data_IF_661420931372
#
_entry.id   IF_661420931372
#
_cell.length_a   1.000
_cell.length_b   1.000
_cell.length_c   1.000
_cell.angle_alpha   90.00
_cell.angle_beta   90.00
_cell.angle_gamma   90.00
#
_symmetry.space_group_name_H-M   'P 1'
#
loop_
_entity.id
_entity.type
_entity.pdbx_description
1 polymer ?
#
# COMPACT_ATOMS: atom_id res chain seq x y z
N UNK A 1 23.46 1.90 -20.88
CA UNK A 1 22.48 2.14 -19.33
C UNK A 1 21.66 0.52 -19.73
N UNK A 2 21.73 0.13 -18.21
CA UNK A 2 20.94 -0.97 -18.57
C UNK A 2 19.82 -0.69 -17.97
N UNK A 3 18.23 -0.79 -18.30
CA UNK A 3 16.77 -0.48 -17.93
C UNK A 3 16.85 -1.24 -16.57
N UNK A 4 16.13 -0.75 -15.46
CA UNK A 4 16.09 -1.13 -14.57
C UNK A 4 14.79 -0.90 -13.89
N UNK A 5 14.14 -1.98 -13.46
CA UNK A 5 12.75 -1.80 -12.93
C UNK A 5 12.70 -1.40 -11.16
N UNK A 6 12.08 -0.01 -11.30
CA UNK A 6 11.93 0.69 -9.73
C UNK A 6 11.08 0.67 -9.12
N UNK A 7 10.65 0.34 -7.98
CA UNK A 7 9.53 -0.14 -7.11
C UNK A 7 9.64 0.75 -5.81
N UNK A 8 8.92 1.54 -5.49
CA UNK A 8 8.65 2.17 -4.31
C UNK A 8 7.52 1.18 -3.28
N UNK A 9 7.96 0.81 -2.30
CA UNK A 9 7.27 0.06 -1.25
C UNK A 9 7.46 0.45 0.56
N UNK A 10 6.07 0.93 0.67
CA UNK A 10 6.00 0.96 2.33
C UNK A 10 4.80 0.21 3.15
N UNK A 11 4.41 0.06 3.80
CA UNK A 11 3.16 -0.26 5.04
C UNK A 11 3.54 0.61 6.15
N UNK A 12 2.16 0.03 7.18
CA UNK A 12 2.37 0.50 8.49
C UNK A 12 2.29 1.81 8.50
N UNK A 13 1.12 2.50 7.73
CA UNK A 13 1.43 3.89 8.39
C UNK A 13 0.07 4.43 9.25
N UNK A 14 -0.52 3.41 9.44
CA UNK A 14 -1.69 3.67 10.34
C UNK A 14 -2.47 5.67 10.14
N UNK A 15 -3.04 5.60 9.24
CA UNK A 15 -3.52 6.16 8.81
C UNK A 15 -2.94 7.72 9.05
N UNK A 16 -3.08 8.38 10.48
CA UNK A 16 -2.86 10.08 10.51
C UNK A 16 -1.14 9.79 11.47
N UNK A 17 -1.33 8.72 12.01
CA UNK A 17 -0.24 8.00 12.92
C UNK A 17 1.04 8.83 12.29
N UNK A 18 1.78 7.75 11.00
CA UNK A 18 2.76 8.19 10.41
C UNK A 18 2.65 8.67 9.26
N UNK A 19 1.57 9.30 8.92
CA UNK A 19 1.61 10.69 7.34
C UNK A 19 2.73 11.63 7.83
N UNK A 20 3.16 12.16 8.56
CA UNK A 20 4.06 12.64 8.89
C UNK A 20 5.30 12.30 7.86
N UNK A 21 6.16 11.00 8.48
CA UNK A 21 7.09 10.13 8.28
C UNK A 21 6.75 9.84 7.01
N UNK A 22 6.21 9.33 6.22
CA UNK A 22 5.22 9.28 5.02
C UNK A 22 5.96 10.41 4.29
N UNK A 23 5.65 11.76 4.51
CA UNK A 23 5.67 13.00 3.93
C UNK A 23 6.98 13.21 3.97
N UNK A 24 7.67 13.35 4.69
CA UNK A 24 9.42 13.33 5.09
C UNK A 24 10.48 12.46 4.12
N UNK A 25 9.65 11.21 3.82
CA UNK A 25 10.39 10.04 3.42
C UNK A 25 10.15 10.42 1.36
N UNK A 26 8.95 10.50 1.27
CA UNK A 26 8.50 10.83 -0.09
C UNK A 26 9.18 11.78 -0.54
N UNK A 27 9.29 13.36 -0.14
CA UNK A 27 10.00 14.35 -0.52
C UNK A 27 11.76 13.99 -0.55
N UNK A 28 12.46 12.97 0.06
CA UNK A 28 13.88 12.83 0.48
C UNK A 28 13.52 11.74 -0.82
N UNK A 29 12.93 11.15 -1.55
CA UNK A 29 13.44 10.67 -2.83
C UNK A 29 13.71 11.32 -3.53
N UNK A 30 15.19 11.51 -4.29
CA UNK A 30 15.56 12.31 -5.44
C UNK A 30 15.93 11.51 -6.61
N UNK A 31 15.55 10.03 -6.88
CA UNK A 31 15.91 9.19 -8.05
C UNK A 31 14.79 9.52 -9.14
N UNK A 32 15.06 9.22 -9.85
CA UNK A 32 13.72 8.69 -10.98
C UNK A 32 12.31 8.29 -10.43
N UNK A 33 11.30 8.49 -11.45
CA UNK A 33 10.38 8.20 -11.07
C UNK A 33 10.11 6.38 -10.70
N UNK A 34 9.26 6.10 -9.65
CA UNK A 34 8.63 4.64 -9.53
C UNK A 34 8.32 4.49 -10.78
N UNK A 35 8.32 3.07 -10.85
CA UNK A 35 7.47 2.32 -11.74
C UNK A 35 5.72 2.18 -11.60
N UNK A 36 5.53 1.74 -10.36
CA UNK A 36 4.22 1.85 -9.24
C UNK A 36 5.01 1.95 -8.11
N UNK A 37 4.30 2.12 -7.06
CA UNK A 37 4.07 2.34 -5.66
C UNK A 37 3.20 1.17 -5.30
N UNK A 38 3.77 0.47 -3.80
CA UNK A 38 3.32 -0.54 -3.66
C UNK A 38 3.13 -0.87 -2.01
N UNK A 39 1.80 -0.81 -1.52
CA UNK A 39 1.47 -0.60 -0.19
C UNK A 39 1.23 -1.69 0.32
N UNK A 40 1.92 -2.11 1.49
CA UNK A 40 2.22 -3.86 2.01
C UNK A 40 1.42 -3.69 3.12
N UNK A 41 0.17 -2.98 3.58
CA UNK A 41 -1.19 -3.05 4.58
C UNK A 41 -0.60 -1.97 5.83
N UNK A 42 -1.54 -2.35 6.36
CA UNK A 42 -1.22 -1.41 7.58
C UNK A 42 -1.47 0.19 7.48
N UNK A 43 -2.48 0.74 6.34
CA UNK A 43 -2.26 1.86 6.26
C UNK A 43 -3.44 2.88 6.63
N UNK A 44 -4.38 2.13 7.16
CA UNK A 44 -5.15 2.66 7.60
C UNK A 44 -5.33 2.30 8.94
N UNK A 45 -5.74 3.06 10.22
CA UNK A 45 -5.74 3.11 11.59
C UNK A 45 -6.83 2.86 12.30
N UNK A 46 -7.50 0.93 12.49
CA UNK A 46 -8.50 0.52 13.07
C UNK A 46 -10.01 0.38 12.06
N UNK A 47 -9.35 -0.02 11.21
CA UNK A 47 -10.86 0.24 9.69
C UNK A 47 -11.04 1.82 9.32
N UNK A 48 -10.03 3.05 10.06
CA UNK A 48 -10.84 4.01 9.44
C UNK A 48 -10.19 4.55 8.36
N UNK A 49 -11.36 4.18 7.32
CA UNK A 49 -11.04 4.27 5.83
C UNK A 49 -10.60 5.29 5.09
N UNK A 50 -10.59 6.64 5.75
CA UNK A 50 -10.38 8.62 5.76
C UNK A 50 -8.35 7.98 5.52
N UNK A 51 -8.06 7.68 6.41
CA UNK A 51 -6.67 7.23 6.29
C UNK A 51 -6.28 6.78 4.87
N UNK A 52 -6.59 5.98 4.10
CA UNK A 52 -6.25 5.88 3.07
C UNK A 52 -5.76 6.36 1.77
N UNK A 53 -6.88 7.53 2.05
CA UNK A 53 -7.28 9.12 1.15
C UNK A 53 -6.51 9.75 1.39
N UNK A 54 -5.96 10.54 2.28
CA UNK A 54 -4.68 11.03 3.04
C UNK A 54 -3.65 10.51 2.35
N UNK A 55 -3.26 9.19 2.72
CA UNK A 55 -1.84 8.60 1.77
C UNK A 55 -2.37 8.44 0.80
N UNK A 56 -2.70 8.60 0.08
CA UNK A 56 -2.79 8.52 -1.25
C UNK A 56 -2.51 9.52 -2.03
N UNK A 57 -3.35 10.89 -1.33
CA UNK A 57 -3.63 12.03 -2.10
C UNK A 57 -1.72 12.52 -1.81
N UNK A 58 -0.83 12.23 -0.58
CA UNK A 58 0.33 12.68 -0.68
C UNK A 58 1.22 11.82 -1.27
N UNK A 59 0.92 10.36 -1.80
CA UNK A 59 1.52 10.20 -3.03
C UNK A 59 1.71 10.18 -4.23
N UNK A 60 0.00 10.84 -4.62
CA UNK A 60 -0.09 11.10 -6.09
C UNK A 60 0.33 12.51 -5.94
N UNK A 61 0.72 13.55 -4.70
CA UNK A 61 1.18 14.60 -4.89
C UNK A 61 2.77 14.45 -5.37
N UNK A 62 3.39 13.95 -5.24
CA UNK A 62 4.37 13.01 -5.51
C UNK A 62 4.73 12.31 -6.61
N UNK A 63 4.05 11.49 -7.57
CA UNK A 63 4.04 10.81 -8.27
C UNK A 63 2.52 10.38 -9.14
N UNK A 64 1.91 11.36 -9.99
CA UNK A 64 0.67 11.39 -10.38
C UNK A 64 0.22 10.70 -10.90
N UNK A 65 1.25 9.82 -11.94
CA UNK A 65 0.48 8.81 -12.58
C UNK A 65 1.31 7.34 -12.53
N UNK A 66 1.88 7.35 -11.10
CA UNK A 66 2.64 6.01 -11.13
C UNK A 66 1.18 5.27 -10.30
N UNK A 67 1.26 3.77 -11.12
CA UNK A 67 0.69 2.78 -10.45
C UNK A 67 0.55 2.45 -8.83
N UNK A 68 -0.25 2.33 -8.30
CA UNK A 68 -0.44 2.13 -6.73
C UNK A 68 -1.20 0.43 -7.01
N UNK A 69 -0.56 -0.20 -6.23
CA UNK A 69 -0.74 -1.54 -5.77
C UNK A 69 -0.71 -1.44 -4.46
N UNK A 70 -1.86 -2.44 -4.06
CA UNK A 70 -1.83 -2.24 -2.41
C UNK A 70 -2.28 -4.14 -2.34
N UNK A 71 -1.94 -4.35 -0.66
CA UNK A 71 -2.55 -5.70 -0.09
C UNK A 71 -3.27 -5.33 1.39
N UNK A 72 -4.48 -5.94 1.51
CA UNK A 72 -4.78 -5.21 2.81
C UNK A 72 -3.87 -5.69 3.93
N UNK A 73 -3.96 -5.15 5.18
CA UNK A 73 -3.08 -5.32 6.70
C UNK A 73 -4.09 -5.94 7.57
N UNK A 74 -3.84 -5.85 8.78
CA UNK A 74 -5.15 -6.10 9.96
C UNK A 74 -5.61 -4.88 10.17
N UNK A 75 -5.23 -3.90 10.24
CA UNK A 75 -6.35 -2.59 10.44
C UNK A 75 -6.87 -1.87 8.80
N UNK A 76 -6.71 -2.74 7.94
CA UNK A 76 -7.56 -2.85 6.74
C UNK A 76 -8.54 -4.04 7.21
N UNK A 77 -9.74 -3.84 8.13
CA UNK A 77 -10.75 -4.51 8.49
C UNK A 77 -11.30 -5.15 7.25
N UNK A 78 -11.51 -6.68 7.91
CA UNK A 78 -12.61 -7.54 6.37
C UNK A 78 -13.98 -6.48 6.24
N UNK A 79 -14.66 -5.87 7.34
CA UNK A 79 -16.07 -5.00 7.15
C UNK A 79 -15.87 -3.52 6.07
N UNK A 80 -14.36 -3.22 6.16
CA UNK A 80 -14.21 -1.80 5.13
C UNK A 80 -13.51 -2.43 3.80
N UNK A 81 -12.78 -3.45 3.71
CA UNK A 81 -12.44 -3.87 2.20
C UNK A 81 -13.34 -3.93 1.77
N UNK A 82 -14.88 -3.82 1.60
CA UNK A 82 -15.44 -3.68 0.52
C UNK A 82 -15.95 -2.35 -0.11
N UNK A 83 -15.90 -1.32 1.24
CA UNK A 83 -15.83 0.27 0.52
C UNK A 83 -14.23 0.76 0.40
N UNK A 84 -13.17 -0.08 0.58
CA UNK A 84 -11.99 0.64 0.31
C UNK A 84 -11.60 0.33 -1.38
N UNK A 85 -12.05 -1.08 -1.78
CA UNK A 85 -12.44 -1.39 -3.32
C UNK A 85 -13.04 -0.62 -3.97
N UNK A 86 -14.34 -0.40 -3.66
CA UNK A 86 -15.20 0.64 -4.33
C UNK A 86 -15.26 2.24 -4.29
N UNK A 87 -13.90 2.74 -3.04
CA UNK A 87 -14.40 3.89 -3.50
C UNK A 87 -12.71 4.47 -3.16
N UNK A 88 -11.57 3.64 -3.48
CA UNK A 88 -10.55 3.88 -3.70
C UNK A 88 -10.00 3.24 -4.87
N UNK A 89 -10.73 2.64 -6.13
CA UNK A 89 -10.79 1.95 -7.13
C UNK A 89 -9.55 2.76 -8.08
N UNK A 90 -8.61 3.53 -8.07
CA UNK A 90 -7.35 4.09 -8.33
C UNK A 90 -6.45 3.08 -7.97
N UNK A 91 -6.37 2.21 -7.16
CA UNK A 91 -5.70 1.15 -6.09
C UNK A 91 -5.86 -0.28 -7.03
N UNK A 92 -4.78 -0.74 -7.33
CA UNK A 92 -5.08 -2.22 -7.90
C UNK A 92 -5.04 -3.20 -6.75
N UNK A 93 -5.86 -3.58 -6.25
CA UNK A 93 -5.69 -4.34 -4.64
C UNK A 93 -5.45 -5.98 -5.02
N UNK A 94 -4.41 -6.30 -4.47
CA UNK A 94 -4.53 -7.31 -4.98
C UNK A 94 -4.82 -8.60 -3.26
N UNK A 95 -5.52 -9.71 -3.47
CA UNK A 95 -6.02 -10.32 -2.07
C UNK A 95 -5.74 -11.76 -2.71
N UNK A 96 -4.76 -12.89 -2.53
CA UNK A 96 -4.46 -13.74 -3.38
C UNK A 96 -4.37 -13.83 -4.73
N UNK A 97 -4.29 -12.77 -5.37
CA UNK A 97 -4.13 -12.70 -6.73
C UNK A 97 -2.46 -11.87 -7.60
N UNK A 98 -3.17 -11.93 -8.62
CA UNK A 98 -1.77 -11.16 -9.31
C UNK A 98 -2.10 -10.14 -10.19
N UNK A 99 -1.19 -8.95 -10.39
CA UNK A 99 -0.99 -8.24 -11.79
C UNK A 99 0.04 -8.18 -12.43
N UNK A 100 0.02 -7.60 -13.75
CA UNK A 100 1.01 -7.83 -14.52
C UNK A 100 1.15 -6.29 -14.87
N UNK A 101 2.62 -5.27 -15.00
CA UNK A 101 2.70 -4.45 -15.09
C UNK A 101 4.21 -4.05 -16.19
N UNK A 102 3.57 -3.66 -16.99
CA UNK A 102 4.65 -3.48 -18.46
C UNK A 102 5.35 -2.03 -18.07
N UNK A 103 6.60 -2.27 -18.16
CA UNK A 103 7.96 -1.32 -18.09
C UNK A 103 8.23 -0.94 -19.00
N UNK A 104 9.04 0.29 -19.41
CA UNK A 104 9.90 0.34 -20.42
C UNK A 104 11.31 -0.54 -20.09
N UNK A 105 11.37 -0.88 -18.86
CA UNK A 105 12.22 -1.76 -18.48
C UNK A 105 12.01 -3.23 -18.63
N UNK A 106 11.28 -3.09 -18.80
CA UNK A 106 10.04 -5.04 -18.93
C UNK A 106 9.16 -4.70 -18.22
N UNK A 107 8.86 -6.60 -17.66
CA UNK A 107 7.86 -6.60 -17.52
C UNK A 107 7.73 -7.26 -16.01
N UNK A 108 6.53 -6.61 -15.24
CA UNK A 108 7.16 -7.19 -13.78
C UNK A 108 5.64 -7.58 -13.28
N UNK A 109 5.72 -8.81 -12.93
CA UNK A 109 4.80 -9.61 -11.85
C UNK A 109 4.78 -9.32 -10.42
N UNK A 110 3.30 -8.84 -9.97
CA UNK A 110 3.52 -8.92 -8.34
C UNK A 110 2.45 -9.34 -8.63
N UNK A 111 2.49 -10.46 -7.01
CA UNK A 111 1.67 -11.08 -6.18
C UNK A 111 1.21 -10.81 -5.18
N UNK A 112 0.07 -10.59 -4.51
CA UNK A 112 0.16 -9.50 -2.93
C UNK A 112 -1.45 -10.60 -2.48
N UNK A 113 -0.91 -10.84 -1.24
CA UNK A 113 -2.02 -11.12 -0.27
C UNK A 113 -2.12 -10.60 1.15
N UNK A 114 -3.31 -10.91 2.06
CA UNK A 114 -2.74 -10.20 3.00
C UNK A 114 -2.47 -10.73 4.00
N UNK A 115 -2.24 -11.93 3.94
CA UNK A 115 -1.27 -12.64 4.58
C UNK A 115 -2.07 -13.67 5.67
N UNK A 116 -2.03 -14.53 5.82
CA UNK A 116 -2.60 -15.52 6.98
C UNK A 116 -1.92 -15.66 8.34
N UNK A 117 -2.88 -15.23 9.40
CA UNK A 117 -2.19 -15.50 10.96
C UNK A 117 -2.55 -16.88 11.27
N UNK A 118 -1.41 -17.32 11.06
CA UNK A 118 -1.09 -18.95 11.42
C UNK A 118 -1.51 -18.91 13.35
N UNK A 119 -1.09 -17.95 13.70
CA UNK A 119 -0.91 -17.57 15.01
C UNK A 119 -1.15 -16.11 15.20
N UNK A 120 -2.31 -15.93 16.01
CA UNK A 120 -2.91 -14.16 16.72
C UNK A 120 -0.94 -13.74 16.93
N UNK A 121 -0.76 -12.39 16.47
CA UNK A 121 0.04 -11.36 17.47
C UNK A 121 0.08 -11.36 18.66
N UNK A 122 1.19 -11.46 19.32
CA UNK A 122 1.34 -10.99 20.72
C UNK A 122 0.59 -10.30 21.10
N UNK A 123 0.23 -8.91 20.22
CA UNK A 123 -0.59 -7.99 20.85
C UNK A 123 -1.88 -8.28 21.04
N UNK A 124 -2.40 -9.50 19.69
CA UNK A 124 -4.01 -9.95 19.68
C UNK A 124 -3.91 -11.15 20.44
N UNK A 125 -3.48 -11.73 20.96
CA UNK A 125 -3.48 -12.98 22.28
C UNK A 125 -3.53 -12.54 23.54
N UNK A 126 -3.32 -11.13 23.72
CA UNK A 126 -3.53 -10.36 25.11
C UNK A 126 -5.07 -9.48 25.31
N UNK A 127 -5.38 -9.16 23.76
CA UNK A 127 -5.95 -8.14 23.91
C UNK A 127 -7.13 -7.98 23.12
N UNK A 128 -7.23 -9.34 22.15
CA UNK A 128 -8.53 -9.46 21.39
C UNK A 128 -8.94 -10.83 22.48
N UNK A 129 -10.11 -10.75 22.54
CA UNK A 129 -11.07 -12.03 23.12
C UNK A 129 -10.79 -13.19 22.28
#
# INVERSE_FOLDING_TARGET
>A
MTAEVRLLAFGDVHGVQYLGVLKASLRSITGPEPHAVLLAGDVVDRGDVRGMGLVLNEVKQRFREVPIVAVFGNDEYYEVEDYLTKNYNEVIWLNDTVTVLKTDAGTVGIVGSRGSLDRLTYWQSKHMP
#
